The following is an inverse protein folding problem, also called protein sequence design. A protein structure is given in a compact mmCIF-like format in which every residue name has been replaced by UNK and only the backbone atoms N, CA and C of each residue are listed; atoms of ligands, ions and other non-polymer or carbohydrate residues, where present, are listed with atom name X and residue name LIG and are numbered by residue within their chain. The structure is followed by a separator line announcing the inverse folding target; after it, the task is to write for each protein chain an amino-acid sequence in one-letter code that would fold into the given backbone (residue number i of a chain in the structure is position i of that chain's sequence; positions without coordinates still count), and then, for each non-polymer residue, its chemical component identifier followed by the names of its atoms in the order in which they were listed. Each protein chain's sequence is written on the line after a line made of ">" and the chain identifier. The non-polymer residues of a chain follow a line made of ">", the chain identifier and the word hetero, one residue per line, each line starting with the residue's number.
data_IF_146420704391
#
_entry.id   IF_146420704391
#
_cell.length_a   1.000
_cell.length_b   1.000
_cell.length_c   1.000
_cell.angle_alpha   90.00
_cell.angle_beta   90.00
_cell.angle_gamma   90.00
#
_symmetry.space_group_name_H-M   'P 1'
#
loop_
_entity.id
_entity.type
_entity.pdbx_description
1 polymer ?
#
# COMPACT_ATOMS: atom_id res chain seq x y z
N UNK A 1 -13.51 20.44 -4.01
CA UNK A 1 -13.08 19.25 -3.30
C UNK A 1 -12.09 20.40 -2.17
N UNK A 2 -12.56 19.86 -0.77
CA UNK A 2 -11.89 20.52 0.15
C UNK A 2 -10.02 20.56 0.26
N UNK A 3 -9.82 21.66 0.19
CA UNK A 3 -8.08 21.69 0.35
C UNK A 3 -7.62 21.30 1.45
N UNK A 4 -8.14 21.30 2.42
CA UNK A 4 -7.86 20.37 4.00
C UNK A 4 -7.92 18.82 3.43
N UNK A 5 -8.85 17.96 2.92
CA UNK A 5 -8.99 16.97 2.31
C UNK A 5 -7.67 16.38 1.68
N UNK A 6 -7.50 17.42 0.58
CA UNK A 6 -6.14 16.97 -0.35
C UNK A 6 -4.93 16.80 0.58
N UNK A 7 -4.90 17.97 1.40
CA UNK A 7 -3.68 17.78 2.20
C UNK A 7 -3.60 16.68 3.43
N UNK A 8 -4.72 15.93 3.89
CA UNK A 8 -4.89 14.95 4.44
C UNK A 8 -4.52 13.83 3.78
N UNK A 9 -4.94 13.64 2.41
CA UNK A 9 -4.58 12.54 1.32
C UNK A 9 -3.10 12.60 1.03
N UNK A 10 -2.71 13.63 0.72
CA UNK A 10 -1.56 13.84 0.43
C UNK A 10 -0.27 13.53 1.82
N UNK A 11 -0.46 13.81 2.72
CA UNK A 11 -0.05 13.08 4.34
C UNK A 11 0.28 11.61 4.29
N UNK A 12 -1.04 10.87 3.93
CA UNK A 12 -1.22 9.08 4.13
C UNK A 12 -0.52 8.60 2.62
N UNK A 13 -0.37 9.58 1.11
CA UNK A 13 0.69 9.23 0.46
C UNK A 13 1.87 9.03 0.60
N UNK A 14 2.43 10.60 1.44
CA UNK A 14 3.77 10.58 2.25
C UNK A 14 4.12 9.37 2.56
N UNK A 15 3.63 9.24 3.77
CA UNK A 15 3.85 7.88 4.30
C UNK A 15 4.14 6.57 4.24
N UNK A 16 3.10 6.26 3.31
CA UNK A 16 3.05 5.33 2.10
C UNK A 16 4.93 5.05 1.20
N UNK A 17 4.87 6.48 0.53
CA UNK A 17 6.01 6.40 -0.04
C UNK A 17 7.20 6.44 0.75
N UNK A 18 6.99 7.20 2.22
CA UNK A 18 8.17 6.94 2.68
C UNK A 18 8.50 5.52 3.47
N UNK A 19 7.85 4.91 3.73
CA UNK A 19 7.71 3.03 3.76
C UNK A 19 8.42 2.20 2.80
N UNK A 20 7.88 2.85 1.05
CA UNK A 20 8.34 2.14 0.17
C UNK A 20 9.97 2.54 0.18
N UNK A 21 10.26 3.69 0.34
CA UNK A 21 11.53 3.97 -0.21
C UNK A 21 12.19 3.40 1.02
N UNK A 22 12.05 3.46 2.34
CA UNK A 22 12.61 2.54 3.58
C UNK A 22 13.13 1.08 3.30
N UNK A 23 11.64 0.33 2.86
CA UNK A 23 12.29 -0.79 2.38
C UNK A 23 13.08 -1.15 0.81
N UNK A 24 12.74 -0.05 0.26
CA UNK A 24 14.30 -0.30 -1.01
C UNK A 24 15.72 -0.09 -0.23
N UNK A 25 15.47 1.06 0.09
CA UNK A 25 17.09 1.63 0.94
C UNK A 25 17.23 0.28 1.90
N UNK A 26 16.68 -0.67 2.50
CA UNK A 26 16.85 -1.52 3.50
C UNK A 26 17.66 -2.89 2.34
N UNK A 27 16.65 -3.16 1.22
CA UNK A 27 17.35 -4.24 0.43
C UNK A 27 18.21 -3.96 -0.13
N UNK A 28 18.58 -2.35 -0.65
CA UNK A 28 19.81 -2.07 -1.78
C UNK A 28 21.05 -2.80 -0.95
N UNK A 29 20.89 -2.38 0.56
CA UNK A 29 22.60 -2.96 1.42
C UNK A 29 22.40 -4.59 1.54
N UNK A 30 21.55 -5.12 0.79
CA UNK A 30 21.97 -6.77 0.71
C UNK A 30 23.66 -6.87 -0.41
N UNK A 31 24.59 -7.40 0.47
CA UNK A 31 25.77 -7.39 -0.52
C UNK A 31 25.31 -8.19 -1.64
N UNK A 32 24.69 -9.67 -1.40
CA UNK A 32 24.93 -10.24 -2.78
C UNK A 32 23.45 -10.08 -3.93
N UNK A 33 24.13 -9.32 -4.86
CA UNK A 33 23.38 -8.90 -6.07
C UNK A 33 22.37 -9.71 -6.50
N UNK A 34 22.48 -10.98 -6.08
CA UNK A 34 21.19 -12.21 -6.98
C UNK A 34 20.59 -11.76 -6.03
N UNK A 35 20.72 -11.87 -4.61
CA UNK A 35 19.37 -12.30 -3.60
C UNK A 35 18.74 -10.47 -3.17
N UNK A 36 20.14 -9.76 -3.76
CA UNK A 36 19.65 -7.94 -3.30
C UNK A 36 18.01 -8.19 -4.79
N UNK A 37 18.48 -8.40 -6.05
CA UNK A 37 17.65 -8.78 -7.21
C UNK A 37 16.53 -9.14 -6.85
N UNK A 38 16.28 -10.19 -6.20
CA UNK A 38 15.03 -11.15 -6.06
C UNK A 38 14.45 -10.28 -5.00
N UNK A 39 15.26 -9.81 -4.21
CA UNK A 39 13.98 -9.20 -2.65
C UNK A 39 13.14 -8.15 -3.28
N UNK A 40 13.94 -7.03 -4.25
CA UNK A 40 13.26 -6.07 -4.77
C UNK A 40 12.32 -6.37 -5.46
N UNK A 41 12.20 -7.66 -6.74
CA UNK A 41 11.20 -8.27 -7.25
C UNK A 41 10.57 -8.37 -6.46
N UNK A 42 10.56 -9.30 -5.76
CA UNK A 42 9.59 -9.97 -4.55
C UNK A 42 8.66 -8.55 -3.97
N UNK A 43 9.40 -7.55 -3.42
CA UNK A 43 9.09 -6.63 -3.09
C UNK A 43 8.07 -5.30 -3.89
N UNK A 44 8.54 -5.78 -5.26
CA UNK A 44 7.41 -4.96 -5.74
C UNK A 44 6.35 -5.43 -6.10
N UNK A 45 6.22 -6.68 -6.35
CA UNK A 45 4.98 -8.21 -6.68
C UNK A 45 4.50 -7.81 -5.72
N UNK A 46 4.69 -7.28 -4.46
CA UNK A 46 4.07 -7.84 -3.24
C UNK A 46 3.48 -6.10 -3.05
N UNK A 47 3.83 -5.14 -3.30
CA UNK A 47 3.03 -3.59 -3.75
C UNK A 47 2.34 -3.67 -4.35
N UNK A 48 2.59 -4.59 -5.76
CA UNK A 48 1.69 -4.42 -6.64
C UNK A 48 0.30 -5.19 -6.32
N UNK A 49 0.69 -6.42 -5.71
CA UNK A 49 -1.09 -7.61 -5.04
C UNK A 49 -1.30 -6.59 -4.07
N UNK A 50 -0.91 -6.00 -3.29
CA UNK A 50 -1.41 -5.07 -2.50
C UNK A 50 -2.65 -4.24 -3.17
N UNK A 51 -2.36 -3.58 -4.05
CA UNK A 51 -3.27 -2.42 -4.98
C UNK A 51 -4.28 -3.06 -5.61
N UNK A 52 -4.44 -4.82 -5.93
CA UNK A 52 -5.65 -5.05 -6.19
C UNK A 52 -6.06 -6.44 -5.97
N UNK A 53 -5.27 -7.28 -5.16
CA UNK A 53 -5.31 -8.55 -4.66
C UNK A 53 -6.32 -8.13 -3.58
N UNK A 54 -7.68 -9.95 -3.64
CA UNK A 54 -7.92 -9.58 -2.63
C UNK A 54 -7.01 -10.17 -1.02
N UNK A 55 -7.64 -9.51 0.06
CA UNK A 55 -6.85 -9.65 1.55
C UNK A 55 -6.41 -11.19 1.57
N UNK A 56 -7.26 -11.89 1.06
CA UNK A 56 -6.75 -13.25 1.43
C UNK A 56 -5.97 -14.13 0.38
N UNK A 57 -5.46 -13.47 -0.75
CA UNK A 57 -4.75 -13.75 -1.81
C UNK A 57 -3.83 -13.27 -1.67
N UNK A 58 -3.63 -11.77 -0.96
CA UNK A 58 -2.15 -11.02 -0.37
C UNK A 58 -1.59 -12.03 0.50
N UNK A 59 -2.66 -12.63 1.42
CA UNK A 59 -1.74 -13.00 2.52
C UNK A 59 -1.11 -14.69 2.51
N UNK A 60 -2.03 -15.34 1.12
CA UNK A 60 -1.63 -16.63 0.72
C UNK A 60 -0.19 -15.99 -0.12
N UNK A 61 0.15 -15.40 -0.69
CA UNK A 61 1.57 -14.55 -1.14
C UNK A 61 2.32 -14.31 -0.12
N UNK A 62 2.20 -13.92 1.04
CA UNK A 62 2.92 -13.76 1.89
C UNK A 62 3.76 -14.96 2.53
N UNK A 63 2.35 -15.68 2.84
CA UNK A 63 3.01 -17.41 3.39
C UNK A 63 4.15 -18.02 2.02
N UNK A 64 3.96 -17.67 1.03
CA UNK A 64 4.67 -18.41 0.03
C UNK A 64 5.90 -17.81 0.15
N UNK A 65 5.80 -16.42 -0.22
CA UNK A 65 7.46 -15.87 -0.72
C UNK A 65 8.18 -15.49 0.12
N UNK A 66 7.83 -15.08 1.70
CA UNK A 66 8.00 -14.90 2.87
C UNK A 66 8.26 -16.14 3.68
N UNK A 67 9.71 -16.21 4.05
CA UNK A 67 9.75 -17.82 4.95
C UNK A 67 9.05 -17.24 6.32
N UNK A 68 8.53 -18.38 6.52
CA UNK A 68 8.48 -18.81 7.81
C UNK A 68 8.87 -18.36 9.23
N UNK A 69 9.16 -17.27 9.67
CA UNK A 69 10.28 -16.30 10.62
C UNK A 69 8.93 -16.07 11.65
N UNK A 70 8.46 -16.87 12.29
CA UNK A 70 7.48 -16.41 13.50
C UNK A 70 8.08 -15.46 14.51
N UNK A 71 9.22 -14.69 14.34
CA UNK A 71 10.06 -13.37 15.11
C UNK A 71 10.96 -13.10 14.32
N UNK A 72 10.66 -12.62 13.17
CA UNK A 72 11.28 -12.03 12.28
C UNK A 72 9.86 -10.00 12.35
N UNK A 73 10.38 -9.17 13.21
CA UNK A 73 10.28 -7.82 13.43
C UNK A 73 10.00 -7.08 12.35
N UNK A 74 10.74 -7.27 11.10
CA UNK A 74 10.59 -6.30 9.94
C UNK A 74 9.89 -7.22 8.59
N UNK A 75 9.63 -8.58 9.04
CA UNK A 75 8.82 -9.15 7.78
C UNK A 75 7.33 -8.77 8.43
N UNK A 76 7.06 -8.95 9.63
CA UNK A 76 6.09 -8.52 10.67
C UNK A 76 5.50 -7.31 10.02
N UNK A 77 6.25 -6.20 10.00
CA UNK A 77 6.22 -4.51 9.99
C UNK A 77 5.72 -4.44 8.04
N UNK A 78 6.85 -5.21 7.33
CA UNK A 78 6.36 -5.37 6.01
C UNK A 78 4.74 -6.21 5.82
N UNK A 79 4.58 -6.97 6.41
CA UNK A 79 3.24 -7.58 6.15
C UNK A 79 2.26 -6.37 6.54
N UNK A 80 2.71 -5.84 7.70
CA UNK A 80 0.99 -5.03 8.51
C UNK A 80 1.13 -3.59 7.23
N UNK A 81 2.48 -3.09 7.00
CA UNK A 81 2.05 -2.05 5.92
C UNK A 81 1.54 -2.37 4.48
N UNK A 82 1.62 -3.77 3.98
CA UNK A 82 1.06 -4.18 2.70
C UNK A 82 -0.12 -4.11 3.22
N UNK A 83 -0.78 -5.29 3.94
CA UNK A 83 -2.07 -5.46 4.48
C UNK A 83 -2.78 -3.58 4.60
N UNK A 84 -2.18 -2.09 5.23
CA UNK A 84 -2.89 -1.55 5.39
C UNK A 84 -2.87 -0.90 4.09
N UNK A 85 -1.99 -1.01 2.74
CA UNK A 85 -2.25 -0.36 1.51
C UNK A 85 -3.00 -1.22 0.84
N UNK A 86 -3.14 -2.85 0.69
CA UNK A 86 -4.20 -3.13 0.58
C UNK A 86 -5.65 -3.01 0.93
N UNK A 87 -5.82 -2.73 2.67
CA UNK A 87 -7.07 -1.92 2.53
C UNK A 87 -7.71 -0.59 2.11
N UNK A 88 -6.48 0.32 2.17
CA UNK A 88 -6.59 1.48 1.22
C UNK A 88 -7.56 1.35 0.23
N UNK A 89 -6.43 0.61 -1.12
CA UNK A 89 -6.66 0.44 -2.45
C UNK A 89 -7.96 -0.51 -2.53
N UNK A 90 -8.58 -1.46 -2.09
CA UNK A 90 -9.64 -1.75 -2.02
C UNK A 90 -10.94 -1.96 -1.30
N UNK A 91 -10.94 -0.41 -0.39
CA UNK A 91 -11.27 0.18 -0.05
C UNK A 91 -12.63 -0.44 1.01
N UNK A 92 -11.95 -1.51 2.34
CA UNK A 92 -12.16 -2.48 2.72
C UNK A 92 -12.48 -2.10 4.28
N UNK A 93 -11.94 -1.08 4.73
CA UNK A 93 -11.43 -0.70 5.88
C UNK A 93 -12.86 -0.06 6.92
N UNK A 94 -13.18 -0.12 7.39
CA UNK A 94 -14.83 0.41 8.10
C UNK A 94 -14.48 1.56 8.66
N UNK A 95 -15.78 2.93 8.36
CA UNK A 95 -15.42 4.17 8.97
C UNK A 95 -14.32 4.31 10.69
N UNK A 96 -14.83 3.42 10.90
CA UNK A 96 -14.01 3.51 12.76
C UNK A 96 -11.95 3.50 12.49
N UNK A 97 -11.59 2.79 10.89
CA UNK A 97 -10.31 2.60 11.02
C UNK A 97 -9.48 4.00 10.86
N UNK A 98 -8.71 4.44 11.79
CA UNK A 98 -8.31 5.61 12.17
C UNK A 98 -7.95 6.48 11.24
N UNK A 99 -6.89 6.22 10.20
CA UNK A 99 -7.09 7.20 8.91
C UNK A 99 -8.59 7.82 8.57
N UNK A 100 -9.51 6.52 8.26
CA UNK A 100 -11.02 7.31 7.76
C UNK A 100 -11.40 8.03 8.10
N UNK A 101 -11.28 8.05 9.96
CA UNK A 101 -11.95 8.80 11.24
C UNK A 101 -11.63 10.27 10.66
N UNK A 102 -9.93 10.14 10.30
CA UNK A 102 -9.72 11.67 9.87
C UNK A 102 -10.29 12.30 9.06
N UNK A 103 -9.92 11.40 7.70
CA UNK A 103 -10.27 12.38 6.29
C UNK A 103 -11.90 12.05 6.21
N UNK A 104 -12.46 11.38 7.03
CA UNK A 104 -14.04 11.47 6.74
C UNK A 104 -14.81 12.53 8.29
N UNK A 105 -13.97 12.43 8.63
CA UNK A 105 -14.63 13.14 9.55
C UNK A 105 -15.81 14.42 9.03
N UNK A 106 -15.80 15.20 7.70
CA UNK A 106 -16.49 16.13 7.42
C UNK A 106 -17.59 15.48 6.54
N UNK A 107 -17.48 14.42 6.44
CA UNK A 107 -18.37 13.44 5.45
C UNK A 107 -19.36 12.77 6.28
N UNK A 108 -21.07 13.10 5.86
CA UNK A 108 -22.24 12.51 6.72
C UNK A 108 -22.36 11.43 5.83
N UNK A 109 -22.54 11.64 4.27
CA UNK A 109 -23.22 10.38 3.78
C UNK A 109 -22.22 9.14 2.77
N UNK A 110 -23.01 8.52 3.05
CA UNK A 110 -22.17 7.09 2.57
C UNK A 110 -21.16 7.31 1.18
N UNK A 111 -22.31 8.20 -0.07
CA UNK A 111 -21.70 8.30 -1.15
C UNK A 111 -20.57 9.72 -1.09
N UNK A 112 -20.43 10.69 -0.26
CA UNK A 112 -19.04 11.49 -0.52
C UNK A 112 -17.97 10.83 0.55
N UNK A 113 -18.43 9.80 1.83
CA UNK A 113 -17.45 8.62 2.18
C UNK A 113 -16.76 7.85 0.88
N UNK A 114 -17.37 7.24 0.43
CA UNK A 114 -17.14 6.66 -0.86
C UNK A 114 -15.78 7.43 -1.78
N UNK A 115 -16.48 8.77 -2.06
CA UNK A 115 -15.86 9.73 -3.36
C UNK A 115 -14.17 9.78 -2.44
N UNK A 116 -14.04 9.86 -0.95
CA UNK A 116 -13.24 10.10 -0.45
C UNK A 116 -12.08 8.51 -0.10
N UNK A 117 -12.84 7.89 -0.34
CA UNK A 117 -11.99 6.32 -0.13
C UNK A 117 -11.89 6.27 -1.35
N UNK A 118 -12.29 6.22 -2.82
CA UNK A 118 -11.93 6.20 -4.44
C UNK A 118 -10.53 7.17 -4.20
N UNK A 119 -10.72 8.20 -4.32
CA UNK A 119 -9.55 9.60 -4.14
C UNK A 119 -8.17 8.63 -3.32
N UNK A 120 -8.42 7.96 -2.55
CA UNK A 120 -7.01 7.29 -1.83
C UNK A 120 -6.75 6.46 -2.03
N UNK A 121 -7.79 5.43 -2.44
CA UNK A 121 -7.23 4.52 -3.42
C UNK A 121 -6.55 4.75 -4.58
N UNK A 122 -7.36 5.31 -5.14
CA UNK A 122 -6.31 5.83 -6.55
C UNK A 122 -4.95 6.56 -6.11
N UNK A 123 -4.89 7.15 -5.48
CA UNK A 123 -3.77 8.12 -4.67
C UNK A 123 -2.65 6.93 -4.91
N UNK A 124 -2.56 6.69 -3.92
CA UNK A 124 -1.94 5.30 -3.32
C UNK A 124 -1.67 4.23 -4.45
N UNK A 125 -2.87 4.06 -5.06
CA UNK A 125 -2.52 2.64 -6.17
C UNK A 125 -1.60 3.89 -7.53
N UNK A 126 -1.71 4.64 -7.42
CA UNK A 126 -0.86 5.19 -8.76
C UNK A 126 0.53 5.53 -8.08
N UNK A 127 1.13 6.06 -6.80
CA UNK A 127 2.17 6.27 -6.57
C UNK A 127 2.71 4.78 -6.54
N UNK A 128 1.81 3.47 -6.10
CA UNK A 128 2.55 2.37 -6.37
C UNK A 128 3.12 2.20 -7.50
N UNK A 129 2.18 2.36 -8.38
CA UNK A 129 2.38 2.27 -10.05
C UNK A 129 3.92 2.88 -10.59
N UNK A 130 3.80 3.94 -9.80
CA UNK A 130 5.06 5.06 -10.43
C UNK A 130 6.16 4.64 -9.60
N UNK A 131 6.07 3.94 -8.76
CA UNK A 131 7.24 3.40 -7.45
C UNK A 131 7.56 1.97 -8.51
N UNK A 132 6.70 1.26 -8.52
CA UNK A 132 7.44 -0.04 -9.26
C UNK A 132 7.22 -0.10 -11.01
N UNK A 133 7.47 0.92 -11.30
CA UNK A 133 7.31 1.66 -13.15
C UNK A 133 6.27 0.56 -13.65
N UNK A 134 5.20 0.40 -13.08
CA UNK A 134 4.75 -0.56 -13.94
C UNK A 134 3.22 0.47 -14.61
N UNK A 135 3.61 0.69 -16.48
CA UNK A 135 3.07 1.58 -16.31
C UNK A 135 1.94 1.95 -16.72
N UNK A 136 0.97 2.78 -16.32
CA UNK A 136 -0.54 3.71 -16.13
C UNK A 136 -1.09 3.38 -18.01
N UNK A 137 -0.38 2.61 -18.89
CA UNK A 137 -0.74 2.12 -20.29
C UNK A 137 -1.80 1.18 -20.33
N UNK A 138 -1.62 0.10 -19.12
CA UNK A 138 -1.84 -1.52 -19.49
C UNK A 138 -3.39 -1.44 -18.62
N UNK A 139 -4.15 -0.48 -17.67
CA UNK A 139 -5.04 -0.47 -16.85
C UNK A 139 -5.97 0.44 -17.40
N UNK A 140 -6.64 0.08 -18.55
CA UNK A 140 -7.98 0.84 -19.20
C UNK A 140 -8.87 0.59 -18.47
N UNK A 141 -9.03 1.27 -16.77
CA UNK A 141 -10.24 0.98 -16.05
C UNK A 141 -11.19 2.44 -15.66
#
# INVERSE_FOLDING_TARGET
>A
MHARLLKKIAREKEKVEQFIDSMRDTFEKTPDEGEKAKRLEVFDTLLLLATYAQAEELENEFQMVLPNNEHNDSITYLCQQLREINGFCQCTFSDEHRVYQDLLSEETTLEKKQVVRDLLSKTISELIFEKTNTGLIRLGL
#
